data_IF_525063166600
#
_entry.id   IF_525063166600
#
_cell.length_a   1.000
_cell.length_b   1.000
_cell.length_c   1.000
_cell.angle_alpha   90.00
_cell.angle_beta   90.00
_cell.angle_gamma   90.00
#
_symmetry.space_group_name_H-M   'P 1'
#
loop_
_entity.id
_entity.type
_entity.pdbx_description
1 polymer ?
#
# COMPACT_ATOMS: atom_id res chain seq x y z
N UNK A 1 2.56 -8.36 8.59
CA UNK A 1 2.53 -8.90 6.62
C UNK A 1 3.05 -10.63 6.83
N UNK A 2 4.02 -10.62 7.98
CA UNK A 2 4.26 -12.27 7.81
C UNK A 2 4.72 -12.35 9.27
N UNK A 3 3.93 -13.89 9.91
CA UNK A 3 3.28 -14.76 11.41
C UNK A 3 5.06 -14.54 12.05
N UNK A 4 5.81 -15.23 10.37
CA UNK A 4 7.38 -15.59 11.25
C UNK A 4 8.43 -14.54 11.20
N UNK A 5 7.93 -13.04 11.00
CA UNK A 5 8.35 -12.34 11.88
C UNK A 5 8.10 -12.10 12.49
N UNK A 6 7.35 -12.38 13.72
CA UNK A 6 6.84 -12.17 15.34
C UNK A 6 8.20 -11.74 16.03
N UNK A 7 8.12 -10.62 16.65
CA UNK A 7 9.06 -10.44 17.33
C UNK A 7 10.59 -9.70 16.91
N UNK A 8 10.59 -9.34 16.06
CA UNK A 8 11.54 -8.82 15.34
C UNK A 8 12.06 -7.53 15.28
N UNK A 9 13.53 -7.51 15.64
CA UNK A 9 14.84 -6.93 17.00
C UNK A 9 14.61 -7.33 18.09
N UNK A 10 14.02 -8.74 18.71
CA UNK A 10 14.28 -9.34 19.74
C UNK A 10 12.98 -8.93 20.81
N UNK A 11 12.12 -7.78 20.86
CA UNK A 11 11.08 -8.03 21.51
C UNK A 11 9.66 -8.06 20.80
N UNK A 12 8.67 -8.16 21.52
CA UNK A 12 7.22 -8.39 21.03
C UNK A 12 6.58 -6.47 21.24
N UNK A 13 7.60 -5.84 22.45
CA UNK A 13 6.83 -4.88 22.56
C UNK A 13 7.23 -3.35 21.19
N UNK A 14 6.71 -2.78 20.72
CA UNK A 14 7.17 -2.10 19.67
C UNK A 14 8.20 -0.89 19.90
N UNK A 15 8.08 -0.45 21.27
CA UNK A 15 8.72 0.81 21.45
C UNK A 15 10.31 0.22 21.80
N UNK A 16 10.30 -1.20 22.31
CA UNK A 16 11.73 -1.74 22.44
C UNK A 16 12.75 -2.25 20.98
N UNK A 17 11.69 -2.54 20.00
CA UNK A 17 12.45 -3.20 18.95
C UNK A 17 12.80 -2.19 18.18
N UNK A 18 11.85 -1.05 18.36
CA UNK A 18 12.14 0.30 17.57
C UNK A 18 13.28 1.13 18.04
N UNK A 19 13.68 1.20 19.57
CA UNK A 19 14.71 1.53 19.97
C UNK A 19 16.30 0.62 19.79
N UNK A 20 16.20 -0.64 19.52
CA UNK A 20 16.78 -1.64 19.58
C UNK A 20 17.31 -1.33 17.77
N UNK A 21 16.32 -1.02 17.24
CA UNK A 21 16.65 -0.46 15.16
C UNK A 21 17.39 0.51 15.32
N UNK A 22 16.74 1.66 15.73
CA UNK A 22 17.35 3.36 15.81
C UNK A 22 18.53 3.11 16.23
N UNK A 23 19.07 2.26 17.24
CA UNK A 23 20.93 1.76 17.81
C UNK A 23 21.53 1.62 16.19
N UNK A 24 21.19 0.67 15.95
CA UNK A 24 21.95 0.11 14.56
C UNK A 24 21.57 1.35 13.63
N UNK A 25 20.32 1.54 13.49
CA UNK A 25 20.66 3.08 12.39
C UNK A 25 21.80 3.87 12.74
N UNK A 26 22.04 4.53 13.85
CA UNK A 26 22.92 5.60 14.08
C UNK A 26 24.04 4.74 13.98
N UNK A 27 24.77 3.43 14.48
CA UNK A 27 25.65 2.62 14.09
C UNK A 27 26.03 3.08 12.97
N UNK A 28 25.10 3.00 12.02
CA UNK A 28 25.65 2.48 10.24
C UNK A 28 25.03 3.78 9.50
N UNK A 29 24.41 5.02 9.81
CA UNK A 29 24.06 6.21 9.19
C UNK A 29 24.67 6.01 8.09
N UNK A 30 26.16 6.06 7.80
CA UNK A 30 26.71 6.29 6.03
C UNK A 30 26.58 5.24 5.35
N UNK A 31 25.93 3.88 5.98
CA UNK A 31 25.57 2.97 5.05
C UNK A 31 24.38 2.38 4.46
N UNK A 32 23.60 3.47 5.33
CA UNK A 32 22.40 3.13 5.22
C UNK A 32 21.45 4.40 4.37
N UNK A 33 20.94 4.22 3.30
CA UNK A 33 20.03 5.33 2.91
C UNK A 33 18.46 5.54 3.52
N UNK A 34 18.16 4.56 3.95
CA UNK A 34 16.56 4.67 4.87
C UNK A 34 16.00 3.46 4.92
N UNK A 35 14.76 3.51 6.16
CA UNK A 35 14.44 2.00 6.56
C UNK A 35 12.88 2.46 5.82
N UNK A 36 12.30 1.29 5.54
CA UNK A 36 10.73 0.76 5.42
C UNK A 36 9.87 0.29 6.46
N UNK A 37 9.03 0.97 7.08
CA UNK A 37 7.98 0.33 8.16
C UNK A 37 6.61 -0.14 7.90
N UNK A 38 6.60 -1.27 7.89
CA UNK A 38 5.54 -2.37 7.50
C UNK A 38 4.70 -2.28 9.02
N UNK A 39 4.59 -1.95 9.62
CA UNK A 39 3.72 -2.08 10.69
C UNK A 39 2.14 -1.84 10.91
N UNK A 40 1.74 -0.48 9.63
CA UNK A 40 0.42 -0.59 9.54
C UNK A 40 -0.23 0.74 10.77
N UNK A 41 0.96 1.20 11.39
CA UNK A 41 0.52 2.03 12.25
C UNK A 41 1.30 3.36 12.37
N UNK A 42 0.34 4.03 11.73
CA UNK A 42 1.26 5.34 11.58
C UNK A 42 1.66 6.35 12.36
N UNK A 43 1.14 6.66 13.96
CA UNK A 43 1.71 7.22 15.23
C UNK A 43 3.16 6.31 15.48
N UNK A 44 3.17 4.89 15.32
CA UNK A 44 4.87 4.62 15.56
C UNK A 44 5.40 4.56 14.34
N UNK A 45 4.82 5.14 13.08
CA UNK A 45 5.79 5.56 12.13
C UNK A 45 6.27 7.14 12.48
N UNK A 46 5.77 8.32 12.93
CA UNK A 46 5.58 9.17 12.93
C UNK A 46 6.22 9.42 14.06
N UNK A 47 6.26 8.32 15.25
CA UNK A 47 7.38 8.51 16.69
C UNK A 47 9.38 7.98 16.08
N UNK A 48 9.10 7.16 15.02
CA UNK A 48 10.22 6.68 14.68
C UNK A 48 11.16 7.32 13.51
N UNK A 49 9.70 8.27 12.82
CA UNK A 49 10.83 9.45 12.06
C UNK A 49 11.30 10.52 12.43
N UNK A 50 11.08 10.95 13.51
CA UNK A 50 11.34 12.01 14.46
C UNK A 50 12.41 11.51 15.06
N UNK A 51 12.73 10.62 15.17
CA UNK A 51 14.42 9.82 15.87
C UNK A 51 15.43 9.37 15.32
N UNK A 52 15.04 9.23 13.27
CA UNK A 52 16.11 8.70 12.45
C UNK A 52 16.90 9.81 12.85
N UNK A 53 18.35 9.14 12.30
CA UNK A 53 20.09 9.97 12.40
C UNK A 53 19.97 10.84 10.97
N UNK A 54 20.71 12.16 10.79
CA UNK A 54 20.08 12.98 10.35
C UNK A 54 21.02 11.61 8.78
N UNK A 55 20.21 12.43 7.72
CA UNK A 55 20.78 11.66 6.04
C UNK A 55 20.29 10.20 6.07
N UNK A 56 19.26 9.81 6.99
CA UNK A 56 18.50 8.62 6.75
C UNK A 56 17.47 8.69 6.83
N UNK A 57 16.68 8.43 5.49
CA UNK A 57 15.29 8.82 4.91
C UNK A 57 14.64 7.27 6.09
N UNK A 58 12.81 7.80 6.16
CA UNK A 58 11.90 7.20 6.33
C UNK A 58 11.26 6.46 4.93
N UNK A 59 11.19 5.55 4.68
CA UNK A 59 10.23 4.90 3.86
C UNK A 59 8.69 4.63 4.65
N UNK A 60 7.90 5.03 4.43
CA UNK A 60 6.85 4.57 4.32
C UNK A 60 5.94 3.26 3.73
N UNK A 61 5.92 2.28 4.55
CA UNK A 61 5.36 0.83 4.27
C UNK A 61 3.63 1.13 4.79
N UNK A 62 3.49 1.77 5.18
CA UNK A 62 1.75 1.86 5.23
C UNK A 62 0.60 2.51 4.53
N UNK A 63 0.71 1.13 3.70
CA UNK A 63 -0.73 1.11 3.03
C UNK A 63 -2.14 1.42 3.38
N UNK A 64 -2.38 1.77 4.78
CA UNK A 64 -3.60 2.22 4.87
C UNK A 64 -3.70 3.57 5.47
N UNK A 65 -2.58 4.58 5.55
CA UNK A 65 -2.82 5.86 5.85
C UNK A 65 -1.19 7.11 5.08
N UNK A 66 -0.87 5.85 3.90
CA UNK A 66 0.48 6.53 3.06
C UNK A 66 -0.29 8.19 2.90
N UNK A 67 -0.77 8.37 2.15
CA UNK A 67 -1.23 9.81 1.64
C UNK A 67 -1.32 10.91 2.91
N UNK A 68 -1.12 10.18 4.15
CA UNK A 68 -0.94 11.63 5.09
C UNK A 68 0.55 11.48 5.49
N UNK A 69 1.13 10.08 5.43
CA UNK A 69 2.37 10.09 5.73
C UNK A 69 3.46 10.69 4.66
N UNK A 70 3.61 10.47 3.36
CA UNK A 70 3.81 10.96 2.52
C UNK A 70 3.57 12.87 2.60
N UNK A 71 2.43 13.39 2.87
CA UNK A 71 2.55 14.95 2.49
C UNK A 71 2.92 15.21 4.23
N UNK A 72 3.10 14.56 5.38
CA UNK A 72 4.38 15.03 6.22
C UNK A 72 3.19 15.43 7.21
N UNK A 73 3.78 16.21 8.19
CA UNK A 73 3.74 17.24 9.35
C UNK A 73 4.53 18.39 9.82
N UNK A 74 4.11 19.33 10.45
CA UNK A 74 5.09 20.38 10.80
C UNK A 74 6.34 19.64 10.98
N UNK A 75 6.97 18.72 11.58
CA UNK A 75 8.41 18.40 11.49
C UNK A 75 8.91 17.81 10.41
N UNK A 76 8.44 16.86 9.79
CA UNK A 76 8.49 16.11 8.92
C UNK A 76 7.42 15.45 7.62
N UNK A 77 8.47 14.75 6.93
CA UNK A 77 7.23 14.05 6.19
C UNK A 77 7.97 12.26 5.88
N UNK A 78 7.67 11.20 5.19
CA UNK A 78 8.12 9.73 5.10
C UNK A 78 8.03 9.88 3.60
N UNK A 79 8.88 9.17 2.42
CA UNK A 79 9.55 8.98 1.71
C UNK A 79 8.48 7.82 1.35
N UNK A 80 7.92 7.08 0.29
CA UNK A 80 7.35 6.12 -0.56
C UNK A 80 8.22 4.82 -0.75
N UNK A 81 7.96 3.56 -0.30
CA UNK A 81 8.03 2.76 -0.91
C UNK A 81 6.64 1.15 -0.59
N UNK A 82 5.85 1.27 -1.19
CA UNK A 82 4.67 0.79 -0.36
C UNK A 82 3.97 -0.08 -1.79
N UNK A 83 2.84 -1.01 -1.24
CA UNK A 83 2.82 -1.93 -1.86
C UNK A 83 1.37 -1.53 -2.91
N UNK A 84 0.82 -0.51 -2.14
CA UNK A 84 -0.67 0.08 -2.80
C UNK A 84 -0.29 0.99 -4.43
N UNK A 85 1.30 1.44 -4.09
CA UNK A 85 1.66 2.39 -5.37
C UNK A 85 1.75 1.86 -6.62
N UNK A 86 1.49 0.03 -6.51
CA UNK A 86 1.99 -0.23 -7.82
C UNK A 86 -0.03 -0.44 -8.55
N UNK A 87 -0.70 -0.41 -7.83
CA UNK A 87 -1.89 -1.09 -8.90
C UNK A 87 -2.96 0.64 -8.49
N UNK A 88 -2.03 1.99 -8.01
CA UNK A 88 -2.17 3.15 -8.13
C UNK A 88 -1.52 4.00 -9.07
N UNK A 89 -0.40 3.17 -9.64
CA UNK A 89 0.41 4.53 -10.43
C UNK A 89 0.60 5.56 -10.95
N UNK A 90 -0.56 5.74 -11.91
CA UNK A 90 -0.93 6.50 -12.46
C UNK A 90 -1.22 8.15 -11.82
N UNK A 91 -2.11 7.71 -10.54
CA UNK A 91 -2.60 8.50 -9.83
C UNK A 91 -1.73 9.18 -8.58
N UNK A 92 -0.84 8.37 -7.96
CA UNK A 92 0.26 8.28 -7.32
C UNK A 92 1.26 8.91 -8.12
N UNK A 93 1.31 9.34 -9.19
CA UNK A 93 2.47 9.92 -10.28
C UNK A 93 1.94 11.20 -10.07
N UNK A 94 0.75 11.53 -10.53
CA UNK A 94 0.14 12.81 -10.58
C UNK A 94 0.24 13.71 -9.06
N UNK A 95 -0.14 12.96 -7.84
CA UNK A 95 0.01 13.33 -6.54
C UNK A 95 0.98 14.05 -6.07
N UNK A 96 2.20 12.45 -6.22
CA UNK A 96 3.73 13.12 -6.09
C UNK A 96 3.93 14.73 -6.62
N UNK A 97 3.84 15.01 -8.32
CA UNK A 97 3.97 15.61 -8.91
C UNK A 97 3.64 16.82 -8.34
N UNK A 98 2.21 17.01 -7.84
CA UNK A 98 1.40 18.16 -7.35
C UNK A 98 1.99 18.63 -5.59
N UNK A 99 2.76 17.68 -5.40
CA UNK A 99 3.20 17.90 -4.19
C UNK A 99 4.45 18.46 -4.00
N UNK A 100 5.32 17.59 -4.86
CA UNK A 100 6.66 18.13 -5.28
C UNK A 100 6.64 19.98 -5.46
N UNK A 101 5.30 20.29 -6.08
CA UNK A 101 5.28 22.13 -6.72
C UNK A 101 4.47 22.57 -5.36
N UNK A 102 4.23 21.97 -4.00
CA UNK A 102 3.68 22.58 -3.09
C UNK A 102 2.22 23.18 -3.35
N UNK A 103 1.85 21.61 -3.86
CA UNK A 103 0.16 21.86 -3.88
C UNK A 103 -0.12 20.70 -3.32
N UNK A 104 0.13 20.65 -1.79
CA UNK A 104 -0.66 19.78 -1.01
C UNK A 104 -2.27 19.35 -1.15
N UNK A 105 -3.01 20.78 -1.01
CA UNK A 105 -4.47 20.28 -1.52
C UNK A 105 -4.43 19.45 -2.89
N UNK A 106 -3.98 19.09 -3.56
CA UNK A 106 -4.61 18.94 -4.86
C UNK A 106 -4.10 17.52 -4.89
N UNK A 107 -2.83 17.37 -4.23
CA UNK A 107 -2.07 15.53 -4.05
C UNK A 107 -3.19 14.82 -3.14
N UNK A 108 -3.66 15.61 -1.98
CA UNK A 108 -5.02 15.05 -1.27
C UNK A 108 -6.02 14.76 -2.02
N UNK A 109 -6.39 15.31 -2.73
CA UNK A 109 -7.74 15.23 -3.40
C UNK A 109 -7.67 13.86 -4.20
N UNK A 110 -6.54 13.91 -5.49
CA UNK A 110 -6.04 13.11 -5.79
C UNK A 110 -6.06 11.62 -5.47
N UNK A 111 -5.66 11.59 -4.30
CA UNK A 111 -4.95 9.97 -3.31
C UNK A 111 -6.34 9.96 -2.41
N UNK A 112 -6.80 10.72 -2.33
CA UNK A 112 -8.10 10.32 -1.16
C UNK A 112 -9.14 9.44 -1.78
N UNK A 113 -9.78 8.88 -2.97
CA UNK A 113 -10.13 8.47 -3.35
C UNK A 113 -9.25 7.06 -3.59
N UNK A 114 -8.59 6.64 -3.60
CA UNK A 114 -7.50 5.83 -3.47
C UNK A 114 -7.22 4.94 -2.31
N UNK A 115 -7.61 5.46 -1.33
CA UNK A 115 -7.16 5.51 0.73
C UNK A 115 -8.42 4.36 0.74
N UNK A 116 -9.36 4.50 0.57
CA UNK A 116 -10.23 3.25 0.92
C UNK A 116 -10.50 2.20 0.26
N UNK A 117 -9.60 1.63 -1.07
CA UNK A 117 -9.12 1.05 -2.08
C UNK A 117 -8.50 0.54 -1.46
N UNK A 118 -6.69 0.90 -0.99
CA UNK A 118 -6.26 0.78 -0.68
C UNK A 118 -6.07 0.01 0.64
N UNK A 119 -6.76 0.56 1.83
CA UNK A 119 -7.70 -0.29 3.62
C UNK A 119 -8.51 -1.69 2.43
N UNK A 120 -9.01 -2.14 1.56
CA UNK A 120 -9.82 -3.04 1.33
C UNK A 120 -8.42 -3.81 0.78
N UNK A 121 -8.24 -3.42 -0.18
CA UNK A 121 -6.53 -4.78 -0.57
C UNK A 121 -6.11 -5.07 0.13
N UNK A 122 -5.24 -4.33 1.71
CA UNK A 122 -4.68 -4.43 2.59
C UNK A 122 -5.42 -4.95 3.98
N UNK A 123 -6.47 -5.61 3.55
CA UNK A 123 -7.72 -5.93 5.26
C UNK A 123 -7.30 -6.42 5.51
N UNK A 124 -7.99 -7.34 6.83
CA UNK A 124 -7.42 -8.62 7.13
C UNK A 124 -7.88 -9.48 6.89
N UNK A 125 -7.17 -10.85 6.23
CA UNK A 125 -5.78 -11.21 6.64
C UNK A 125 -4.77 -10.28 5.90
N UNK A 126 -3.82 -9.55 6.17
CA UNK A 126 -3.15 -8.42 5.00
C UNK A 126 -2.53 -9.03 4.41
N UNK A 127 -1.61 -10.37 4.65
CA UNK A 127 -0.36 -11.69 3.98
C UNK A 127 -0.84 -11.53 2.59
N UNK A 128 -2.40 -11.19 2.21
CA UNK A 128 -2.95 -11.91 0.95
C UNK A 128 -3.25 -10.20 0.19
N UNK A 129 -3.18 -9.44 0.60
CA UNK A 129 -3.51 -7.99 -0.22
C UNK A 129 -2.70 -8.18 -1.84
N UNK A 130 -1.63 -8.90 -1.71
CA UNK A 130 -1.03 -9.29 -3.73
C UNK A 130 -2.06 -9.98 -4.40
N UNK A 131 -3.05 -10.72 -3.59
CA UNK A 131 -4.28 -11.24 -4.56
C UNK A 131 -5.18 -10.26 -4.92
N UNK A 132 -5.55 -8.92 -4.27
CA UNK A 132 -5.97 -6.99 -4.80
C UNK A 132 -4.87 -6.87 -5.48
N UNK A 133 -4.02 -6.74 -5.61
CA UNK A 133 -3.00 -6.44 -6.63
C UNK A 133 -3.36 -6.86 -7.67
N UNK A 134 -2.79 -7.71 -7.98
CA UNK A 134 -2.60 -8.88 -9.43
C UNK A 134 -4.17 -8.92 -9.64
N UNK A 135 -5.46 -8.98 -9.56
CA UNK A 135 -6.07 -8.84 -9.14
C UNK A 135 -6.91 -7.08 -10.47
N UNK A 136 -6.63 -5.99 -9.73
CA UNK A 136 -6.05 -5.15 -10.61
C UNK A 136 -5.32 -5.13 -11.59
N UNK A 137 -4.16 -5.66 -11.64
CA UNK A 137 -3.66 -5.97 -13.22
C UNK A 137 -4.35 -6.58 -14.08
N UNK A 138 -4.50 -7.73 -13.35
CA UNK A 138 -5.64 -8.49 -14.17
C UNK A 138 -6.93 -7.29 -15.01
N UNK A 139 -7.75 -6.95 -13.93
CA UNK A 139 -8.50 -6.02 -14.82
C UNK A 139 -8.07 -4.97 -15.55
N UNK A 140 -6.96 -4.41 -15.40
CA UNK A 140 -6.40 -3.48 -16.17
C UNK A 140 -5.53 -3.23 -17.70
N UNK A 141 -5.42 -5.12 -17.86
CA UNK A 141 -4.88 -5.49 -19.07
C UNK A 141 -3.83 -5.95 -19.11
N UNK A 142 -2.66 -5.51 -17.91
CA UNK A 142 -1.27 -5.92 -17.66
C UNK A 142 -1.29 -7.41 -17.88
N UNK A 143 -2.13 -7.95 -17.48
CA UNK A 143 -1.70 -9.27 -17.25
C UNK A 143 -3.27 -10.01 -18.46
N UNK A 144 -3.21 -11.39 -19.18
CA UNK A 144 -4.22 -11.82 -19.38
C UNK A 144 -4.92 -12.98 -18.68
N UNK A 145 -4.20 -13.46 -17.44
CA UNK A 145 -5.11 -14.07 -16.22
C UNK A 145 -4.95 -13.61 -15.28
N UNK A 146 -5.61 -14.32 -14.18
CA UNK A 146 -5.97 -14.29 -12.95
C UNK A 146 -5.47 -15.29 -12.41
N UNK A 147 -4.08 -16.32 -12.41
CA UNK A 147 -3.54 -17.07 -11.51
C UNK A 147 -2.29 -16.55 -10.97
N UNK A 148 -1.66 -16.86 -9.86
CA UNK A 148 -0.63 -16.01 -9.13
C UNK A 148 -0.08 -17.42 -8.82
N UNK A 149 1.43 -17.27 -8.41
CA UNK A 149 2.50 -18.02 -7.75
C UNK A 149 1.46 -18.79 -6.25
N UNK A 150 1.56 -19.93 -6.38
CA UNK A 150 1.21 -20.79 -5.08
C UNK A 150 -0.32 -20.61 -5.27
N UNK A 151 -1.39 -20.50 -6.36
CA UNK A 151 -2.35 -20.24 -6.71
C UNK A 151 -3.07 -19.17 -5.54
N UNK A 152 -2.37 -18.13 -5.14
CA UNK A 152 -2.77 -17.32 -4.01
C UNK A 152 -4.05 -16.23 -5.09
N UNK A 153 -4.56 -16.49 -6.19
CA UNK A 153 -5.59 -16.14 -6.66
C UNK A 153 -7.22 -16.41 -6.00
N UNK A 154 -7.25 -17.30 -5.06
CA UNK A 154 -8.30 -17.89 -4.49
C UNK A 154 -8.20 -17.63 -3.00
N UNK A 155 -6.99 -16.36 -2.19
CA UNK A 155 -6.99 -15.84 -1.47
C UNK A 155 -7.79 -15.01 -0.58
N UNK A 156 -8.51 -14.39 -1.47
CA UNK A 156 -9.96 -13.42 -1.40
C UNK A 156 -10.83 -13.99 -1.41
N UNK A 157 -12.29 -13.64 -1.06
CA UNK A 157 -13.23 -14.06 -1.64
C UNK A 157 -14.08 -13.23 -2.80
N UNK A 158 -14.53 -13.77 -3.35
CA UNK A 158 -15.27 -13.23 -4.61
C UNK A 158 -16.17 -11.70 -4.06
N UNK A 159 -16.76 -11.38 -2.83
CA UNK A 159 -16.94 -10.52 -2.49
C UNK A 159 -15.86 -9.29 -2.30
N UNK A 160 -14.91 -10.01 -1.72
CA UNK A 160 -13.83 -9.19 -1.75
C UNK A 160 -13.31 -7.88 -2.85
N UNK A 161 -13.23 -9.17 -3.67
CA UNK A 161 -12.92 -8.77 -5.16
C UNK A 161 -14.12 -7.43 -5.93
N UNK A 162 -15.30 -8.22 -5.65
CA UNK A 162 -16.39 -7.45 -5.98
C UNK A 162 -16.33 -5.96 -5.54
N UNK A 163 -15.67 -5.77 -3.99
CA UNK A 163 -15.58 -4.40 -3.18
C UNK A 163 -14.39 -3.76 -4.20
N UNK A 164 -13.49 -4.33 -4.28
CA UNK A 164 -12.28 -4.00 -4.86
C UNK A 164 -12.55 -3.62 -5.94
N UNK A 165 -12.79 -4.30 -6.87
CA UNK A 165 -13.89 -3.93 -8.43
C UNK A 165 -14.40 -2.63 -8.51
N UNK A 166 -15.52 -2.28 -7.41
CA UNK A 166 -16.37 -1.10 -6.94
C UNK A 166 -15.18 -0.02 -6.95
N UNK A 167 -14.49 -0.13 -5.50
CA UNK A 167 -13.73 0.80 -5.07
C UNK A 167 -12.53 0.95 -6.38
N UNK A 168 -11.96 0.71 -7.32
CA UNK A 168 -10.99 0.87 -8.21
C UNK A 168 -11.98 1.47 -9.37
N UNK A 169 -13.18 1.23 -9.40
CA UNK A 169 -14.03 2.19 -10.50
C UNK A 169 -14.57 3.33 -9.66
N UNK A 170 -14.71 3.65 -8.21
CA UNK A 170 -15.17 5.07 -7.95
C UNK A 170 -13.34 6.21 -7.87
N UNK A 171 -12.81 5.26 -7.83
CA UNK A 171 -11.02 5.83 -7.47
C UNK A 171 -10.83 6.37 -9.34
N UNK A 172 -11.15 6.30 -10.10
CA UNK A 172 -11.22 6.30 -11.67
C UNK A 172 -10.11 5.34 -11.87
N UNK A 173 -9.54 4.57 -11.56
CA UNK A 173 -8.19 3.75 -12.02
C UNK A 173 -8.59 2.39 -12.87
N UNK A 174 -9.53 2.49 -13.29
CA UNK A 174 -10.06 1.31 -14.55
C UNK A 174 -9.94 2.21 -15.71
N UNK A 175 -8.66 1.41 -16.26
CA UNK A 175 -7.94 1.77 -17.44
C UNK A 175 -8.69 1.46 -18.72
N UNK A 176 -9.61 0.98 -19.10
CA UNK A 176 -10.63 0.32 -19.65
C UNK A 176 -12.15 -0.36 -18.67
N UNK A 177 -13.02 0.31 -18.93
CA UNK A 177 -14.02 -0.06 -17.93
C UNK A 177 -15.09 -1.43 -18.62
N UNK A 178 -14.83 -1.03 -20.13
CA UNK A 178 -15.56 -1.95 -20.54
C UNK A 178 -14.89 -3.44 -20.56
N UNK A 179 -13.84 -3.37 -20.62
CA UNK A 179 -12.48 -4.60 -20.16
C UNK A 179 -12.90 -5.10 -18.74
N UNK A 180 -12.64 -4.06 -18.05
CA UNK A 180 -12.37 -4.74 -16.79
C UNK A 180 -14.08 -5.32 -16.43
N UNK A 181 -15.24 -4.81 -16.61
CA UNK A 181 -16.57 -5.25 -16.88
C UNK A 181 -16.81 -6.53 -16.91
N UNK A 182 -16.08 -7.04 -18.31
CA UNK A 182 -15.85 -7.82 -18.79
C UNK A 182 -15.39 -9.20 -18.27
N UNK A 183 -14.14 -8.73 -17.77
CA UNK A 183 -13.79 -10.02 -16.87
C UNK A 183 -13.97 -10.29 -15.50
N UNK A 184 -14.75 -9.20 -15.15
CA UNK A 184 -15.71 -9.45 -13.71
C UNK A 184 -16.96 -10.17 -13.75
N UNK A 185 -17.61 -10.00 -14.53
CA UNK A 185 -18.64 -10.97 -15.05
C UNK A 185 -17.94 -12.48 -15.33
N UNK A 186 -16.96 -12.43 -16.05
CA UNK A 186 -16.57 -13.63 -16.63
C UNK A 186 -15.67 -14.25 -15.45
N UNK A 187 -15.45 -13.84 -14.15
CA UNK A 187 -15.11 -14.20 -12.77
C UNK A 187 -16.27 -14.52 -11.96
N UNK A 188 -17.46 -13.62 -11.57
CA UNK A 188 -18.57 -14.18 -11.20
C UNK A 188 -19.47 -14.95 -11.83
N UNK A 189 -18.79 -15.18 -13.24
CA UNK A 189 -19.98 -16.55 -13.56
C UNK A 189 -18.79 -18.01 -13.74
N UNK A 190 -18.10 -17.66 -12.90
CA UNK A 190 -16.86 -18.68 -12.93
C UNK A 190 -17.62 -19.65 -11.25
N UNK A 191 -18.01 -18.50 -10.76
CA UNK A 191 -18.48 -18.36 -9.12
C UNK A 191 -20.20 -18.88 -9.14
N UNK A 192 -20.76 -18.95 -10.20
CA UNK A 192 -22.23 -19.37 -10.54
C UNK A 192 -23.34 -17.94 -10.05
N UNK A 193 -22.60 -16.87 -10.62
CA UNK A 193 -23.35 -15.36 -10.48
C UNK A 193 -23.85 -15.05 -12.05
N UNK A 194 -24.80 -15.03 -12.75
CA UNK A 194 -25.33 -14.87 -14.07
C UNK A 194 -25.69 -13.18 -13.74
N UNK A 195 -25.25 -12.72 -14.61
CA UNK A 195 -25.70 -11.18 -14.34
C UNK A 195 -27.35 -10.43 -14.59
#
# INVERSE_FOLDING_TARGET
>A
FDPALAGYWGSADPSRAMAACLELLRMHAERIDGIKLSLLDKDLEIEFRRQLPPGVRMYTGDDFNFAELIAGDEIGHSDALLGILDPIAPLAAQALNHLARGNAEEFHRILRPTVPLSRKIFEAPTRFYKTGVVFLAWLNGHQQHFCMLGGMQSSRSIVHLSDVFRLTAEAGLLRDPELAAHRMKQLLAVWGIEP
#
